data_IF_748390650220
#
_entry.id   IF_748390650220
#
_cell.length_a   1.000
_cell.length_b   1.000
_cell.length_c   1.000
_cell.angle_alpha   90.00
_cell.angle_beta   90.00
_cell.angle_gamma   90.00
#
_symmetry.space_group_name_H-M   'P 1'
#
loop_
_entity.id
_entity.type
_entity.pdbx_description
1 polymer ?
#
# COMPACT_ATOMS: atom_id res chain seq x y z
N UNK A 1 5.70 9.84 16.97
CA UNK A 1 4.76 10.62 16.37
C UNK A 1 3.61 9.73 17.11
N UNK A 2 2.20 10.39 17.87
CA UNK A 2 1.38 9.90 18.32
C UNK A 2 0.45 9.13 17.14
N UNK A 3 -0.63 8.16 16.95
CA UNK A 3 -1.27 8.09 16.53
C UNK A 3 -2.58 8.49 16.24
N UNK A 4 -2.68 9.80 17.04
CA UNK A 4 -3.80 10.93 16.76
C UNK A 4 -3.18 11.78 15.42
N UNK A 5 -1.93 12.18 16.03
CA UNK A 5 -1.40 13.38 15.04
C UNK A 5 -1.38 12.63 13.86
N UNK A 6 -0.24 11.40 13.76
CA UNK A 6 -0.43 10.77 12.13
C UNK A 6 -1.85 10.68 11.20
N UNK A 7 -2.93 10.32 12.38
CA UNK A 7 -4.25 10.20 11.51
C UNK A 7 -5.12 11.54 10.83
N UNK A 8 -4.71 12.85 12.09
CA UNK A 8 -4.93 13.58 11.29
C UNK A 8 -4.44 14.60 10.12
N UNK A 9 -3.01 14.04 10.18
CA UNK A 9 -2.68 14.74 8.98
C UNK A 9 -2.80 13.46 7.73
N UNK A 10 -2.94 12.76 7.72
CA UNK A 10 -2.95 11.73 6.68
C UNK A 10 -4.11 11.25 6.37
N UNK A 11 -5.49 11.47 7.04
CA UNK A 11 -6.46 11.06 6.69
C UNK A 11 -7.40 12.13 6.69
N UNK A 12 -7.55 13.03 7.67
CA UNK A 12 -8.11 14.13 7.69
C UNK A 12 -9.38 13.48 8.95
N UNK A 13 -9.16 12.18 9.47
CA UNK A 13 -10.18 12.25 10.16
C UNK A 13 -9.60 10.97 10.90
N UNK A 14 -9.77 11.16 12.37
CA UNK A 14 -9.62 9.86 13.51
C UNK A 14 -10.57 8.69 13.38
N UNK A 15 -10.05 7.69 13.06
CA UNK A 15 -10.83 6.42 12.82
C UNK A 15 -10.11 5.58 14.71
N UNK A 16 -11.65 5.06 14.89
CA UNK A 16 -11.30 3.88 16.04
C UNK A 16 -11.17 2.95 15.85
N UNK A 17 -10.81 1.72 16.24
CA UNK A 17 -10.39 0.88 16.05
C UNK A 17 -11.34 -0.12 15.50
N UNK A 18 -12.56 -0.60 16.50
CA UNK A 18 -13.67 -1.08 15.36
C UNK A 18 -14.34 -0.19 13.88
N UNK A 19 -14.06 1.16 13.73
CA UNK A 19 -13.96 1.72 12.16
C UNK A 19 -13.01 0.75 11.36
N UNK A 20 -11.99 1.22 11.93
CA UNK A 20 -10.88 0.13 10.74
C UNK A 20 -10.96 -1.48 10.55
N UNK A 21 -11.36 -1.92 11.29
CA UNK A 21 -12.04 -3.35 11.52
C UNK A 21 -13.03 -3.66 10.76
N UNK A 22 -14.02 -2.79 10.76
CA UNK A 22 -15.31 -2.86 9.73
C UNK A 22 -15.03 -2.39 8.46
N UNK A 23 -13.80 -1.97 8.10
CA UNK A 23 -13.37 -1.54 6.80
C UNK A 23 -12.44 -2.81 5.97
N UNK A 24 -11.61 -3.44 7.28
CA UNK A 24 -10.52 -4.35 6.71
C UNK A 24 -11.57 -5.75 6.31
N UNK A 25 -12.91 -5.66 7.26
CA UNK A 25 -13.95 -7.01 6.82
C UNK A 25 -14.53 -7.17 5.81
N UNK A 26 -14.78 -5.93 4.99
CA UNK A 26 -15.22 -5.52 4.15
C UNK A 26 -14.26 -6.23 2.61
N UNK A 27 -13.34 -6.12 2.62
CA UNK A 27 -12.24 -6.43 1.49
C UNK A 27 -12.96 -7.64 0.77
N UNK A 28 -13.49 -7.64 -0.11
CA UNK A 28 -13.26 -9.32 -0.90
C UNK A 28 -12.30 -9.54 -2.07
N UNK A 29 -12.13 -10.42 -2.36
CA UNK A 29 -11.53 -10.88 -3.53
C UNK A 29 -11.50 -10.02 -4.60
N UNK A 30 -12.66 -9.26 -5.07
CA UNK A 30 -12.71 -8.85 -6.25
C UNK A 30 -12.30 -7.66 -5.83
N UNK A 31 -11.76 -6.65 -5.40
CA UNK A 31 -11.31 -5.68 -4.67
C UNK A 31 -9.69 -6.00 -5.09
N UNK A 32 -9.35 -7.15 -4.10
CA UNK A 32 -7.68 -7.56 -3.97
C UNK A 32 -7.42 -7.72 -5.78
N UNK A 33 -8.11 -8.31 -6.74
CA UNK A 33 -8.03 -8.58 -8.08
C UNK A 33 -8.20 -7.44 -8.94
N UNK A 34 -8.83 -6.27 -8.58
CA UNK A 34 -8.97 -4.63 -8.86
C UNK A 34 -7.77 -3.93 -8.54
N UNK A 35 -7.69 -3.77 -7.19
CA UNK A 35 -6.13 -3.44 -6.79
C UNK A 35 -4.57 -3.93 -7.56
N UNK A 36 -5.04 -5.04 -7.54
CA UNK A 36 -3.74 -5.89 -8.31
C UNK A 36 -3.53 -5.48 -9.34
N UNK A 37 -4.24 -5.64 -10.75
CA UNK A 37 -4.40 -4.79 -11.82
C UNK A 37 -3.91 -3.23 -11.86
N UNK A 38 -4.30 -2.72 -10.69
CA UNK A 38 -3.97 -1.13 -11.15
C UNK A 38 -2.45 -0.86 -10.71
N UNK A 39 -2.23 -1.91 -9.43
CA UNK A 39 -0.66 -1.68 -9.03
C UNK A 39 0.27 -2.42 -9.79
N UNK A 40 0.16 -3.62 -10.28
CA UNK A 40 0.90 -4.67 -11.02
C UNK A 40 0.90 -4.19 -12.22
N UNK A 41 0.08 -3.05 -13.27
CA UNK A 41 0.01 -2.65 -14.42
C UNK A 41 0.62 -1.43 -14.83
N UNK A 42 1.50 -0.94 -13.01
CA UNK A 42 2.09 0.52 -13.61
C UNK A 42 3.34 0.00 -14.12
N UNK A 43 4.45 1.06 -14.49
CA UNK A 43 5.93 0.79 -14.77
C UNK A 43 6.27 0.06 -13.73
N UNK A 44 7.14 -0.75 -13.25
CA UNK A 44 8.23 -1.14 -12.65
C UNK A 44 9.71 0.12 -12.53
N UNK A 45 9.15 0.21 -11.45
CA UNK A 45 10.64 1.04 -10.77
C UNK A 45 11.87 0.10 -9.42
N UNK A 46 12.77 0.16 -10.33
CA UNK A 46 13.72 -0.91 -9.55
C UNK A 46 15.19 -0.23 -9.36
N UNK A 47 15.54 -0.21 -7.89
CA UNK A 47 17.12 0.09 -7.58
C UNK A 47 17.89 -0.70 -6.95
N UNK A 48 18.95 -0.70 -7.64
CA UNK A 48 19.74 -1.61 -7.12
C UNK A 48 21.23 -0.80 -6.48
N UNK A 49 21.93 -1.31 -5.62
CA UNK A 49 22.88 -1.01 -4.82
C UNK A 49 24.01 -1.88 -4.78
N UNK A 50 25.29 -1.53 -5.25
CA UNK A 50 26.66 -2.42 -5.26
C UNK A 50 27.07 -3.32 -6.41
N UNK A 51 27.74 -3.57 -6.34
CA UNK A 51 28.29 -4.81 -8.02
C UNK A 51 26.98 -5.57 -8.62
N UNK A 52 26.52 -5.25 -9.21
CA UNK A 52 25.92 -6.18 -9.78
C UNK A 52 25.87 -6.89 -11.69
N UNK A 53 25.53 -8.00 -11.84
CA UNK A 53 25.57 -8.11 -12.84
C UNK A 53 24.68 -7.95 -13.95
N UNK A 54 25.53 -7.95 -15.08
CA UNK A 54 24.75 -7.59 -16.53
C UNK A 54 23.03 -8.29 -16.57
N UNK A 55 22.16 -8.11 -16.79
CA UNK A 55 21.15 -8.61 -16.93
C UNK A 55 20.38 -8.44 -15.33
N UNK A 56 20.56 -8.37 -14.58
CA UNK A 56 19.56 -8.53 -13.08
C UNK A 56 19.01 -7.19 -13.09
N UNK A 57 18.73 -6.27 -13.87
CA UNK A 57 17.03 -5.67 -14.25
C UNK A 57 17.06 -5.69 -15.55
N UNK A 58 15.95 -5.90 -15.56
CA UNK A 58 15.19 -5.97 -16.77
C UNK A 58 15.33 -4.36 -17.55
#
# INVERSE_FOLDING_TARGET
>A
MSRLGRSEIAHGEILTVGEMLRRFDRVGPEDVRRVAKRVLSQPLSVTVLGPVREGVVA
#
